data_IF_807135671064
#
_entry.id   IF_807135671064
#
_cell.length_a   1.000
_cell.length_b   1.000
_cell.length_c   1.000
_cell.angle_alpha   90.00
_cell.angle_beta   90.00
_cell.angle_gamma   90.00
#
_symmetry.space_group_name_H-M   'P 1'
#
loop_
_entity.id
_entity.type
_entity.pdbx_description
1 polymer ?
#
# COMPACT_ATOMS: atom_id res chain seq x y z
N UNK A 1 -53.05 -32.07 17.64
CA UNK A 1 -52.07 -31.68 16.65
C UNK A 1 -52.09 -29.95 16.55
N UNK A 2 -51.22 -29.00 17.03
CA UNK A 2 -51.31 -27.45 16.46
C UNK A 2 -49.97 -27.73 17.38
N UNK A 3 -49.08 -27.44 17.02
CA UNK A 3 -47.61 -27.24 17.49
C UNK A 3 -47.54 -25.47 17.73
N UNK A 4 -47.43 -25.07 18.44
CA UNK A 4 -46.15 -24.36 19.09
C UNK A 4 -45.54 -22.72 18.03
N UNK A 5 -46.69 -22.20 18.08
CA UNK A 5 -46.37 -20.54 17.50
C UNK A 5 -46.44 -19.61 18.30
N UNK A 6 -45.30 -19.55 18.88
CA UNK A 6 -44.74 -18.37 19.85
C UNK A 6 -43.73 -18.07 20.52
N UNK A 7 -42.87 -19.04 19.44
CA UNK A 7 -41.36 -18.69 19.69
C UNK A 7 -40.69 -18.41 18.21
N UNK A 8 -40.93 -17.46 18.20
CA UNK A 8 -40.49 -16.68 17.18
C UNK A 8 -40.88 -15.18 17.13
N UNK A 9 -40.10 -14.59 18.44
CA UNK A 9 -40.42 -13.06 18.87
C UNK A 9 -39.28 -12.75 20.07
N UNK A 10 -37.57 -13.14 19.43
CA UNK A 10 -36.80 -13.57 20.31
C UNK A 10 -35.56 -13.93 19.44
N UNK A 11 -35.91 -13.70 18.22
CA UNK A 11 -34.08 -13.81 18.07
C UNK A 11 -34.22 -12.65 16.41
N UNK A 12 -34.89 -11.80 16.77
CA UNK A 12 -34.61 -10.60 15.40
C UNK A 12 -34.27 -9.36 16.32
N UNK A 13 -33.40 -9.24 17.13
CA UNK A 13 -32.73 -7.94 17.63
C UNK A 13 -31.32 -8.09 18.05
N UNK A 14 -30.78 -9.25 17.33
CA UNK A 14 -29.29 -9.10 16.76
C UNK A 14 -28.87 -8.62 15.65
N UNK A 15 -29.69 -7.72 15.42
CA UNK A 15 -29.16 -7.14 13.91
C UNK A 15 -28.37 -5.95 14.23
N UNK A 16 -27.23 -6.43 14.36
CA UNK A 16 -25.65 -5.90 13.27
C UNK A 16 -25.96 -4.82 13.90
N UNK A 17 -24.96 -4.18 14.88
CA UNK A 17 -23.95 -3.66 15.65
C UNK A 17 -22.74 -3.67 14.87
N UNK A 18 -22.88 -3.45 12.99
CA UNK A 18 -21.82 -2.87 12.61
C UNK A 18 -21.34 -1.91 13.04
N UNK A 19 -20.00 -1.93 14.53
CA UNK A 19 -19.02 -0.94 14.59
C UNK A 19 -18.33 -1.24 13.16
N UNK A 20 -18.95 -0.02 12.39
CA UNK A 20 -17.65 0.55 11.17
C UNK A 20 -16.85 1.19 12.06
N UNK A 21 -15.74 0.28 12.83
CA UNK A 21 -14.08 1.37 12.78
C UNK A 21 -13.69 1.37 11.72
N UNK A 22 -14.04 2.99 11.18
CA UNK A 22 -12.81 3.03 9.82
C UNK A 22 -11.98 2.87 10.50
N UNK A 23 -11.43 1.91 9.63
CA UNK A 23 -9.97 1.00 9.86
C UNK A 23 -8.85 2.09 9.20
N UNK A 24 -9.19 3.10 10.34
CA UNK A 24 -7.77 4.06 10.51
C UNK A 24 -6.15 3.32 10.39
N UNK A 25 -5.72 3.74 9.12
CA UNK A 25 -4.14 3.24 9.46
C UNK A 25 -3.62 3.47 10.75
N UNK A 26 -2.85 2.67 11.10
CA UNK A 26 -1.72 3.28 12.50
C UNK A 26 -1.17 3.91 12.16
N UNK A 27 -0.62 4.66 12.82
CA UNK A 27 0.37 6.27 12.95
C UNK A 27 1.30 5.14 12.36
N UNK A 28 1.68 4.30 13.25
CA UNK A 28 3.39 3.68 13.01
C UNK A 28 3.42 2.90 11.72
N UNK A 29 2.29 3.05 10.39
CA UNK A 29 2.55 3.00 9.50
C UNK A 29 3.44 3.88 8.70
N UNK A 30 2.78 5.58 8.82
CA UNK A 30 3.09 6.74 8.82
C UNK A 30 4.70 7.25 9.16
N UNK A 31 5.05 6.51 10.67
CA UNK A 31 6.17 7.23 11.16
C UNK A 31 7.38 6.28 10.34
N UNK A 32 7.00 5.17 9.54
CA UNK A 32 8.26 4.53 8.53
C UNK A 32 8.36 5.92 7.29
N UNK A 33 7.52 6.69 7.24
CA UNK A 33 7.43 7.31 6.00
C UNK A 33 8.32 8.61 6.45
N UNK A 34 9.51 8.83 6.48
CA UNK A 34 10.16 9.85 6.81
C UNK A 34 11.19 10.55 5.61
N UNK A 35 10.76 11.53 4.83
CA UNK A 35 11.47 11.74 3.64
C UNK A 35 12.93 11.77 3.72
N UNK A 36 13.31 12.51 5.03
CA UNK A 36 14.57 12.95 5.33
C UNK A 36 15.73 11.63 5.56
N UNK A 37 14.74 10.46 5.83
CA UNK A 37 15.53 9.09 6.09
C UNK A 37 15.72 8.43 4.91
N UNK A 38 15.03 8.63 4.02
CA UNK A 38 14.85 7.96 2.54
C UNK A 38 16.70 7.54 2.28
N UNK A 39 17.32 8.29 2.20
CA UNK A 39 19.07 8.22 2.18
C UNK A 39 19.63 7.13 3.43
N UNK A 40 19.06 6.77 4.76
CA UNK A 40 19.48 5.92 5.27
C UNK A 40 19.73 4.30 4.94
N UNK A 41 18.82 3.80 4.02
CA UNK A 41 18.98 2.42 3.67
C UNK A 41 18.55 1.31 4.37
N UNK A 42 17.15 2.11 5.32
CA UNK A 42 17.13 1.14 6.25
C UNK A 42 16.65 -0.41 5.88
N UNK A 43 16.09 -0.56 4.67
CA UNK A 43 16.03 -1.93 4.58
C UNK A 43 17.22 -2.74 3.66
N UNK A 44 18.07 -3.50 3.52
CA UNK A 44 18.54 -4.59 3.12
C UNK A 44 18.04 -5.12 2.39
N UNK A 45 16.21 -5.50 2.39
CA UNK A 45 15.88 -6.43 1.49
C UNK A 45 15.72 -5.84 0.38
N UNK A 46 16.68 -6.91 -1.00
CA UNK A 46 15.85 -6.56 -2.37
C UNK A 46 14.67 -7.11 -2.97
N UNK A 47 13.92 -6.03 -3.11
CA UNK A 47 12.31 -5.70 -3.68
C UNK A 47 12.20 -5.64 -5.31
N UNK A 48 13.51 -5.55 -5.95
CA UNK A 48 13.59 -5.35 -7.51
C UNK A 48 13.16 -7.01 -8.28
N UNK A 49 11.82 -6.68 -8.67
CA UNK A 49 11.40 -7.33 -9.99
C UNK A 49 12.64 -6.90 -11.27
N UNK A 50 12.96 -8.68 -10.92
CA UNK A 50 13.63 -9.08 -12.07
C UNK A 50 12.81 -8.98 -13.32
N UNK A 51 12.55 -7.92 -14.11
CA UNK A 51 11.69 -7.76 -15.69
C UNK A 51 13.12 -8.07 -16.69
N UNK A 52 13.15 -9.36 -17.26
CA UNK A 52 13.90 -9.86 -17.85
C UNK A 52 13.61 -8.76 -19.72
N UNK A 53 12.96 -7.93 -19.66
CA UNK A 53 13.07 -6.93 -20.43
C UNK A 53 13.64 -5.24 -19.97
N UNK A 54 15.22 -5.52 -20.06
CA UNK A 54 16.02 -4.35 -19.43
C UNK A 54 15.40 -3.01 -20.77
N UNK A 55 14.24 -2.64 -21.22
CA UNK A 55 14.32 -1.21 -21.74
C UNK A 55 13.82 -0.62 -20.27
N UNK A 56 14.98 0.24 -20.15
CA UNK A 56 15.33 1.25 -19.02
C UNK A 56 13.60 2.41 -19.50
N UNK A 57 13.08 2.16 -18.53
CA UNK A 57 11.71 3.41 -18.44
C UNK A 57 12.24 4.69 -18.81
N UNK A 58 12.42 5.41 -19.75
CA UNK A 58 12.04 6.48 -19.69
C UNK A 58 11.06 7.37 -19.30
N UNK A 59 11.40 7.87 -18.02
CA UNK A 59 10.42 8.88 -17.42
C UNK A 59 10.93 10.20 -17.79
N UNK A 60 11.85 10.76 -18.43
CA UNK A 60 12.38 12.14 -18.49
C UNK A 60 11.51 13.38 -18.73
N UNK A 61 9.78 12.45 -19.57
CA UNK A 61 9.24 13.45 -19.61
C UNK A 61 8.25 13.89 -18.45
N UNK A 62 8.46 13.34 -17.54
CA UNK A 62 7.52 13.52 -15.66
C UNK A 62 8.15 14.63 -15.05
N UNK A 63 7.52 15.67 -14.64
CA UNK A 63 8.12 16.86 -13.71
C UNK A 63 8.95 15.81 -12.42
N UNK A 64 10.01 16.11 -11.98
CA UNK A 64 10.67 16.09 -10.82
C UNK A 64 10.31 16.93 -9.97
N UNK A 65 9.04 17.31 -9.52
CA UNK A 65 9.21 18.20 -8.85
C UNK A 65 7.82 18.02 -7.54
N UNK A 66 8.83 17.68 -6.14
CA UNK A 66 7.91 17.27 -4.79
C UNK A 66 7.93 18.90 -4.41
N UNK A 67 7.82 19.90 -4.60
CA UNK A 67 8.14 21.00 -3.82
C UNK A 67 6.20 21.37 -3.33
N UNK A 68 5.19 21.11 -3.95
CA UNK A 68 3.98 21.61 -3.46
C UNK A 68 3.25 19.87 -3.82
N UNK A 69 2.19 20.19 -2.91
CA UNK A 69 1.32 18.90 -3.00
C UNK A 69 0.56 19.03 -4.34
N UNK A 70 0.37 19.76 -5.13
CA UNK A 70 0.14 19.26 -6.49
C UNK A 70 1.12 19.14 -7.47
N UNK A 71 2.21 19.18 -7.71
CA UNK A 71 3.23 19.19 -8.20
C UNK A 71 3.72 17.89 -7.79
N UNK A 72 3.49 17.52 -6.63
CA UNK A 72 4.26 15.47 -5.95
C UNK A 72 2.69 15.19 -6.81
N UNK A 73 1.55 15.31 -6.63
CA UNK A 73 0.49 14.51 -7.52
C UNK A 73 0.61 14.28 -8.57
N UNK A 74 0.90 15.77 -9.62
CA UNK A 74 1.30 15.16 -11.03
C UNK A 74 2.62 14.29 -11.09
N UNK A 75 3.48 14.78 -10.36
CA UNK A 75 4.66 13.63 -10.57
C UNK A 75 4.41 12.58 -10.76
N UNK A 76 4.02 11.87 -9.70
CA UNK A 76 3.81 10.36 -8.92
C UNK A 76 2.62 9.77 -10.35
N UNK A 77 1.68 10.52 -10.54
CA UNK A 77 0.66 10.48 -11.59
C UNK A 77 1.34 10.34 -12.96
N UNK A 78 2.16 10.76 -12.98
CA UNK A 78 2.89 11.31 -14.46
C UNK A 78 3.59 9.49 -14.61
N UNK A 79 4.37 8.77 -13.46
CA UNK A 79 5.11 7.86 -13.30
C UNK A 79 4.30 6.51 -13.50
N UNK A 80 2.80 7.13 -12.95
CA UNK A 80 1.99 5.56 -13.29
C UNK A 80 1.26 5.49 -14.69
N UNK A 81 1.43 6.83 -15.19
CA UNK A 81 1.36 7.25 -16.93
C UNK A 81 1.78 6.09 -17.62
N UNK A 82 3.23 5.79 -17.34
CA UNK A 82 3.98 5.58 -18.05
C UNK A 82 4.57 4.49 -17.92
N UNK A 83 4.16 3.86 -16.80
CA UNK A 83 3.92 2.80 -15.81
C UNK A 83 2.20 2.06 -16.75
N UNK A 84 2.11 2.66 -17.23
CA UNK A 84 0.87 1.95 -17.52
C UNK A 84 -0.18 1.41 -16.79
N UNK A 85 -0.54 1.67 -15.38
CA UNK A 85 -1.30 1.45 -14.41
C UNK A 85 -2.17 2.40 -13.92
N UNK A 86 -1.96 3.58 -14.56
CA UNK A 86 -3.39 4.78 -14.58
C UNK A 86 -3.93 4.75 -15.62
N UNK A 87 -5.08 5.09 -15.54
CA UNK A 87 -6.45 5.02 -16.03
C UNK A 87 -7.62 6.01 -15.49
N UNK A 88 -7.61 6.63 -16.34
CA UNK A 88 -9.19 7.80 -16.16
C UNK A 88 -8.86 9.09 -14.92
N UNK A 89 -9.47 8.94 -14.07
CA UNK A 89 -8.44 9.66 -12.81
C UNK A 89 -8.03 8.53 -11.49
N UNK A 90 -7.51 7.53 -11.65
CA UNK A 90 -7.40 7.03 -10.59
C UNK A 90 -6.54 5.30 -11.55
N UNK A 91 -5.81 4.71 -9.89
CA UNK A 91 -5.33 3.36 -10.48
C UNK A 91 -6.19 2.97 -10.97
N UNK A 92 -5.70 2.17 -12.31
CA UNK A 92 -5.97 0.74 -12.62
C UNK A 92 -5.62 -0.84 -12.19
N UNK A 93 -6.40 -1.11 -11.48
CA UNK A 93 -6.52 -2.23 -10.55
C UNK A 93 -5.95 -3.62 -11.22
N UNK A 94 -6.55 -3.72 -12.58
CA UNK A 94 -6.35 -4.86 -13.53
C UNK A 94 -5.18 -4.79 -14.11
N UNK A 95 -4.90 -3.70 -14.74
CA UNK A 95 -3.01 -3.47 -14.54
C UNK A 95 -2.07 -3.42 -13.98
N UNK A 96 -2.63 -3.32 -12.45
CA UNK A 96 -1.75 -3.33 -11.72
C UNK A 96 -1.39 -4.40 -11.06
N UNK A 97 -2.66 -5.70 -10.96
CA UNK A 97 -2.36 -6.86 -10.47
C UNK A 97 -1.66 -7.77 -11.25
N UNK A 98 -1.74 -7.51 -13.42
CA UNK A 98 -0.98 -8.01 -14.15
C UNK A 98 0.30 -7.66 -13.73
N UNK A 99 0.77 -6.82 -13.34
CA UNK A 99 1.89 -6.30 -13.36
C UNK A 99 2.30 -6.94 -12.40
N UNK A 100 2.33 -6.93 -10.90
CA UNK A 100 2.69 -7.55 -9.71
C UNK A 100 2.34 -8.75 -9.98
N UNK A 101 1.60 -9.40 -10.32
CA UNK A 101 1.85 -11.27 -11.16
C UNK A 101 2.78 -11.30 -11.93
N UNK A 102 3.72 -10.47 -12.54
CA UNK A 102 4.62 -10.83 -13.28
C UNK A 102 6.03 -10.81 -12.38
N UNK A 103 5.70 -10.34 -11.30
CA UNK A 103 6.73 -10.01 -9.76
C UNK A 103 7.36 -11.64 -9.67
N UNK A 104 8.71 -11.83 -10.17
CA UNK A 104 9.57 -13.12 -10.31
C UNK A 104 9.53 -14.02 -9.44
N UNK A 105 8.29 -14.84 -9.31
CA UNK A 105 9.08 -16.24 -7.94
C UNK A 105 10.32 -16.54 -7.76
N UNK A 106 11.33 -16.04 -8.16
CA UNK A 106 12.78 -16.02 -7.93
C UNK A 106 12.98 -14.97 -7.19
N UNK A 107 12.11 -13.53 -6.98
CA UNK A 107 12.42 -13.04 -5.87
C UNK A 107 11.46 -13.23 -4.46
N UNK A 108 11.29 -13.98 -3.20
CA UNK A 108 10.66 -14.13 -2.60
C UNK A 108 9.78 -12.85 -1.98
N UNK A 109 10.72 -11.96 -1.54
CA UNK A 109 10.88 -10.56 -0.92
C UNK A 109 9.78 -9.99 -1.93
N UNK A 110 9.99 -9.62 -3.16
CA UNK A 110 9.15 -9.10 -3.79
C UNK A 110 8.26 -9.75 -4.20
N UNK A 111 7.54 -11.11 -4.61
CA UNK A 111 6.66 -11.14 -4.19
C UNK A 111 5.58 -11.13 -3.00
N UNK A 112 5.95 -11.52 -2.06
CA UNK A 112 5.31 -11.08 -0.62
C UNK A 112 5.15 -9.45 -0.87
N UNK A 113 5.45 -8.97 -0.78
CA UNK A 113 5.41 -7.19 -1.22
C UNK A 113 4.01 -7.31 -1.85
N UNK A 114 4.35 -7.74 -3.28
CA UNK A 114 3.46 -7.95 -4.60
C UNK A 114 1.72 -8.33 -3.69
N UNK A 115 1.86 -9.61 -2.87
CA UNK A 115 1.00 -10.41 -2.57
C UNK A 115 -0.26 -9.47 -2.17
N UNK A 116 0.89 -8.61 -0.69
CA UNK A 116 0.25 -7.01 0.19
C UNK A 116 -0.04 -6.05 -0.76
N UNK A 117 0.44 -5.83 -1.95
CA UNK A 117 -0.48 -4.43 -2.34
C UNK A 117 -1.47 -5.06 -2.79
N UNK A 118 -1.63 -6.47 -3.28
CA UNK A 118 -3.02 -6.87 -4.22
C UNK A 118 -3.83 -7.03 -3.04
N UNK A 119 -3.44 -7.45 -1.76
CA UNK A 119 -4.42 -7.47 -0.62
C UNK A 119 -5.08 -5.89 -0.27
N UNK A 120 -4.22 -4.70 -0.03
CA UNK A 120 -4.49 -3.90 0.66
C UNK A 120 -4.59 -2.80 0.34
N UNK A 121 -4.33 -2.35 -1.16
CA UNK A 121 -4.29 -1.32 -1.49
C UNK A 121 -4.96 -1.34 -2.80
N UNK A 122 -5.30 -2.48 -3.85
CA UNK A 122 -6.13 -2.44 -4.60
C UNK A 122 -7.77 -2.38 -4.54
N UNK A 123 -8.40 -1.71 -5.26
CA UNK A 123 -10.14 -2.20 -5.24
C UNK A 123 -10.09 -0.52 -4.20
N UNK A 124 -9.58 0.56 -4.59
CA UNK A 124 -9.73 1.49 -3.65
C UNK A 124 -9.57 1.18 -2.21
N UNK A 125 -8.84 0.33 -1.87
CA UNK A 125 -8.30 0.16 -0.43
C UNK A 125 -7.40 1.45 0.04
N UNK A 126 -6.59 1.57 -1.12
CA UNK A 126 -5.32 2.69 -0.95
C UNK A 126 -6.15 3.90 -0.53
N UNK A 127 -7.46 4.46 -0.90
CA UNK A 127 -8.01 5.81 -0.79
C UNK A 127 -7.99 6.06 1.07
N UNK A 128 -7.52 4.95 2.10
CA UNK A 128 -7.06 5.50 3.14
C UNK A 128 -5.87 5.72 4.12
N UNK A 129 -4.88 5.69 2.86
CA UNK A 129 -3.39 5.84 3.18
C UNK A 129 -3.30 7.49 2.82
N UNK A 130 -2.69 8.55 3.50
CA UNK A 130 -2.16 9.89 3.68
C UNK A 130 -3.32 10.63 4.50
N UNK A 131 -3.60 11.73 3.97
CA UNK A 131 -4.59 12.96 4.73
C UNK A 131 -5.61 13.09 3.33
N UNK A 132 -7.03 13.46 4.07
CA UNK A 132 -8.30 14.14 3.13
C UNK A 132 -7.73 14.68 1.36
N UNK A 133 -6.65 15.46 1.69
CA UNK A 133 -5.97 16.34 0.62
C UNK A 133 -5.47 15.70 -0.17
N UNK A 134 -4.67 14.68 0.23
CA UNK A 134 -4.24 13.88 -0.59
C UNK A 134 -4.55 12.94 -1.88
N UNK A 135 -3.79 13.34 -3.48
CA UNK A 135 -4.46 13.11 -4.18
C UNK A 135 -4.50 11.49 -4.60
N UNK A 136 -5.08 10.79 -5.30
CA UNK A 136 -4.97 9.31 -5.41
C UNK A 136 -3.87 8.62 -5.73
N UNK A 137 -2.83 9.76 -6.28
CA UNK A 137 -1.86 8.89 -7.20
C UNK A 137 -0.43 9.02 -5.86
N UNK A 138 -0.55 9.82 -5.14
CA UNK A 138 0.44 9.87 -3.75
C UNK A 138 -0.25 8.73 -2.40
N UNK A 139 -1.87 8.74 -2.52
CA UNK A 139 -2.40 7.98 -1.32
C UNK A 139 -1.83 6.35 -1.83
N UNK A 140 -1.88 5.82 -3.39
CA UNK A 140 -1.66 5.11 -3.78
C UNK A 140 0.00 4.64 -3.80
N UNK A 141 0.45 5.60 -3.65
CA UNK A 141 2.05 5.55 -3.25
C UNK A 141 2.56 5.26 -2.03
N UNK A 142 1.90 5.79 -1.46
CA UNK A 142 2.05 5.65 0.59
C UNK A 142 1.70 4.30 0.65
N UNK A 143 0.51 3.59 -0.16
CA UNK A 143 -0.16 2.10 0.48
C UNK A 143 0.77 1.25 0.03
N UNK A 144 1.64 1.60 -1.37
CA UNK A 144 2.15 0.85 -1.94
C UNK A 144 3.51 0.92 -1.14
N UNK A 145 4.52 1.85 -0.82
CA UNK A 145 5.71 1.42 -0.16
C UNK A 145 5.13 1.30 1.30
N UNK A 146 4.61 1.31 2.05
CA UNK A 146 4.17 0.97 3.41
C UNK A 146 3.79 -0.77 3.35
N UNK A 147 3.59 -1.14 2.21
CA UNK A 147 2.91 -2.53 2.16
C UNK A 147 4.40 -3.38 1.95
N UNK A 148 4.82 -2.88 0.74
CA UNK A 148 6.38 -3.14 0.57
C UNK A 148 7.37 -3.11 1.80
N UNK A 149 7.31 -1.71 2.23
CA UNK A 149 8.68 -1.96 3.62
C UNK A 149 8.77 -2.89 4.77
N UNK A 150 7.04 -3.20 5.14
CA UNK A 150 6.73 -3.92 6.14
C UNK A 150 7.06 -5.68 5.79
N UNK A 151 7.63 -5.74 4.53
CA UNK A 151 8.24 -6.78 3.99
C UNK A 151 9.49 -7.04 4.47
N UNK A 152 10.09 -6.46 4.53
CA UNK A 152 11.72 -6.01 4.80
C UNK A 152 12.21 -6.91 6.02
N UNK A 153 13.04 -8.07 5.39
CA UNK A 153 13.56 -9.32 6.43
C UNK A 153 14.86 -8.84 7.11
N UNK A 154 15.58 -7.66 6.35
CA UNK A 154 16.80 -7.30 6.78
C UNK A 154 16.80 -5.87 6.69
N UNK A 155 17.21 -5.18 7.95
CA UNK A 155 17.50 -3.87 8.42
C UNK A 155 18.49 -3.78 8.98
N UNK A 156 19.24 -2.53 8.31
CA UNK A 156 20.16 -1.69 9.00
C UNK A 156 20.22 -1.71 10.35
N UNK A 157 21.46 -1.74 11.05
CA UNK A 157 21.55 -1.72 12.44
C UNK A 157 21.78 -0.55 13.34
N UNK A 158 22.09 0.42 12.35
CA UNK A 158 22.20 1.98 13.21
C UNK A 158 20.56 2.44 13.74
N UNK A 159 20.68 3.61 14.98
CA UNK A 159 19.91 3.33 15.47
C UNK A 159 18.62 4.41 15.12
N UNK A 160 18.53 5.03 13.88
CA UNK A 160 17.27 5.50 13.10
C UNK A 160 16.81 4.26 11.97
N UNK A 161 17.30 3.07 11.75
CA UNK A 161 17.07 1.70 11.32
C UNK A 161 16.40 1.18 12.29
N UNK A 162 17.04 0.87 13.57
CA UNK A 162 16.08 0.18 14.65
C UNK A 162 14.66 0.54 14.73
N UNK A 163 14.79 2.07 15.11
CA UNK A 163 13.43 2.67 15.38
C UNK A 163 12.12 2.22 14.06
N UNK A 164 12.60 2.54 12.61
CA UNK A 164 11.95 1.96 11.64
C UNK A 164 11.50 0.86 11.60
N UNK A 165 12.44 -0.41 11.89
CA UNK A 165 12.02 -1.56 11.54
C UNK A 165 10.62 -2.31 12.52
N UNK A 166 10.81 -1.34 13.89
CA UNK A 166 10.06 -1.43 15.53
C UNK A 166 8.54 -0.82 14.68
N UNK A 167 8.42 0.33 14.12
CA UNK A 167 7.34 1.17 12.92
C UNK A 167 7.23 -0.09 12.13
N UNK A 168 7.81 -0.72 11.37
CA UNK A 168 7.29 -1.64 10.53
C UNK A 168 6.48 -2.95 11.18
N UNK A 169 7.09 -3.24 11.93
CA UNK A 169 6.75 -4.29 12.53
C UNK A 169 5.09 -3.85 13.41
N UNK A 170 5.30 -3.03 13.69
CA UNK A 170 4.01 -2.49 14.57
C UNK A 170 2.79 -2.73 13.45
N UNK A 171 3.24 -1.66 12.16
CA UNK A 171 2.17 -1.45 11.02
C UNK A 171 1.76 -2.82 10.34
N UNK A 172 3.06 -3.75 10.36
CA UNK A 172 2.51 -5.17 9.51
C UNK A 172 1.45 -5.67 10.33
N UNK A 173 1.55 -5.35 12.03
CA UNK A 173 1.00 -6.07 12.97
C UNK A 173 -0.55 -5.87 12.52
N UNK A 174 -0.95 -4.40 12.64
CA UNK A 174 -2.25 -3.81 12.38
C UNK A 174 -2.73 -3.57 10.96
N UNK A 175 -2.38 -3.78 9.74
CA UNK A 175 -2.84 -4.13 8.64
C UNK A 175 -3.72 -5.59 8.55
N UNK A 176 -3.01 -6.28 9.35
CA UNK A 176 -3.39 -8.17 9.58
C UNK A 176 -2.60 -8.79 8.32
#
# INVERSE_FOLDING_TARGET
MAKMMHLLNLFVLFLISTVSAADEIDESCFEMFDPEDLENECCETDFEINDESEEEEDFSDCLNDFSTDEAKCETIKCYYKHDGVWKDDGIDDDAVKTKLQKSDSKNPPAQKAAERIMKYCLNGKYMKYGTDDDCPSVKYFLCSYINTVVECDSWNKNETCAKHSENASKCKASLG
#
